data_IF_545699791119
#
_entry.id   IF_545699791119
#
_cell.length_a   1.000
_cell.length_b   1.000
_cell.length_c   1.000
_cell.angle_alpha   90.00
_cell.angle_beta   90.00
_cell.angle_gamma   90.00
#
_symmetry.space_group_name_H-M   'P 1'
#
loop_
_entity.id
_entity.type
_entity.pdbx_description
1 polymer ?
#
# COMPACT_ATOMS: atom_id res chain seq x y z
N UNK A 1 3.72 15.79 -4.74
CA UNK A 1 3.98 14.86 -3.68
C UNK A 1 5.24 15.66 -2.90
N UNK A 2 4.97 15.23 -1.60
CA UNK A 2 5.80 15.31 -0.14
C UNK A 2 6.57 14.20 0.72
N UNK A 3 7.83 14.77 0.61
CA UNK A 3 8.32 13.68 2.06
C UNK A 3 8.53 14.01 2.99
N UNK A 4 8.08 13.66 4.13
CA UNK A 4 8.00 13.95 5.91
C UNK A 4 8.51 12.26 6.56
N UNK A 5 9.46 13.25 7.61
CA UNK A 5 9.44 11.72 8.61
C UNK A 5 8.74 11.89 9.25
N UNK A 6 8.66 10.61 10.29
CA UNK A 6 8.15 10.34 11.64
C UNK A 6 8.03 11.55 12.64
N UNK A 7 9.42 12.04 12.27
CA UNK A 7 9.60 13.07 13.56
C UNK A 7 8.69 14.32 13.54
N UNK A 8 8.65 14.64 12.37
CA UNK A 8 8.36 15.85 11.93
C UNK A 8 6.37 15.47 12.23
N UNK A 9 6.35 14.41 11.97
CA UNK A 9 4.66 14.21 12.28
C UNK A 9 4.40 13.92 13.85
N UNK A 10 5.31 13.62 14.82
CA UNK A 10 5.57 14.07 16.45
C UNK A 10 5.61 15.66 16.54
N UNK A 11 6.56 15.95 15.79
CA UNK A 11 6.81 17.93 16.50
C UNK A 11 5.72 18.44 15.96
N UNK A 12 5.38 18.45 14.51
CA UNK A 12 4.82 19.46 13.97
C UNK A 12 3.32 19.09 12.96
N UNK A 13 2.72 17.94 14.05
CA UNK A 13 1.36 17.40 13.32
C UNK A 13 0.51 18.26 12.60
N UNK A 14 -0.19 19.86 13.27
CA UNK A 14 -0.75 20.98 12.81
C UNK A 14 -0.42 21.25 11.47
N UNK A 15 0.57 21.28 11.23
CA UNK A 15 1.58 21.86 9.86
C UNK A 15 0.88 20.72 8.90
N UNK A 16 1.21 19.46 8.99
CA UNK A 16 1.07 18.67 7.92
C UNK A 16 -0.13 18.09 7.87
N UNK A 17 -1.10 18.38 8.65
CA UNK A 17 -2.74 18.10 8.42
C UNK A 17 -3.64 19.58 7.67
N UNK A 18 -2.54 20.66 8.14
CA UNK A 18 -2.89 21.82 7.04
C UNK A 18 -2.40 21.60 5.67
N UNK A 19 -1.22 21.03 5.44
CA UNK A 19 -0.72 21.04 4.08
C UNK A 19 -1.66 19.94 3.34
N UNK A 20 -1.66 18.84 4.16
CA UNK A 20 -2.09 17.87 3.15
C UNK A 20 -2.99 17.61 2.18
N UNK A 21 -3.92 18.79 2.30
CA UNK A 21 -5.16 19.01 1.35
C UNK A 21 -4.32 19.88 -0.08
N UNK A 22 -3.55 20.22 0.57
CA UNK A 22 -2.83 21.35 -0.83
C UNK A 22 -1.89 20.50 -1.78
N UNK A 23 -0.86 19.48 -0.91
CA UNK A 23 -0.15 18.32 -1.58
C UNK A 23 -0.37 17.03 -2.13
N UNK A 24 -2.15 16.83 -1.47
CA UNK A 24 -2.17 15.21 -1.99
C UNK A 24 -1.76 14.56 -1.47
N UNK A 25 -0.67 14.30 -1.30
CA UNK A 25 0.26 13.16 -1.16
C UNK A 25 1.47 13.17 -0.44
N UNK A 26 1.56 12.60 0.78
CA UNK A 26 2.97 13.16 1.89
C UNK A 26 3.02 11.20 2.14
N UNK A 27 4.27 11.32 1.88
CA UNK A 27 5.08 10.34 2.28
C UNK A 27 6.19 9.96 3.69
N UNK A 28 5.40 9.17 3.99
CA UNK A 28 6.14 8.96 5.41
C UNK A 28 7.33 8.26 5.54
N UNK A 29 8.18 8.77 5.94
CA UNK A 29 10.06 8.03 6.15
C UNK A 29 10.45 8.17 7.40
N UNK A 30 11.24 6.73 7.70
CA UNK A 30 11.92 6.43 9.05
C UNK A 30 13.33 6.10 8.08
N UNK A 31 14.00 6.77 8.86
CA UNK A 31 15.53 6.34 8.29
C UNK A 31 15.92 6.50 6.91
N UNK A 32 15.25 7.44 6.20
CA UNK A 32 15.23 7.72 4.84
C UNK A 32 14.41 6.78 3.94
N UNK A 33 13.72 5.86 4.71
CA UNK A 33 13.13 4.80 4.05
C UNK A 33 11.66 4.95 3.89
N UNK A 34 10.95 4.77 2.69
CA UNK A 34 9.44 5.45 3.16
C UNK A 34 8.51 4.04 3.49
N UNK A 35 7.56 4.64 4.79
CA UNK A 35 7.04 3.19 5.22
C UNK A 35 5.40 3.58 5.19
N UNK A 36 4.77 4.82 4.56
CA UNK A 36 3.51 4.96 4.76
C UNK A 36 3.25 6.12 3.96
N UNK A 37 2.20 5.85 3.33
CA UNK A 37 1.52 7.27 2.54
C UNK A 37 0.22 8.13 3.13
N UNK A 38 0.22 9.33 3.56
CA UNK A 38 -0.81 9.95 3.67
C UNK A 38 -1.37 10.37 2.12
N UNK A 39 -2.73 10.53 2.29
CA UNK A 39 -4.04 10.84 1.41
C UNK A 39 -5.22 11.58 2.18
N UNK A 40 -5.40 12.66 1.80
CA UNK A 40 -6.70 13.58 2.34
C UNK A 40 -7.98 12.76 1.80
N UNK A 41 -8.78 12.30 3.08
CA UNK A 41 -10.12 11.82 2.67
C UNK A 41 -10.67 12.36 3.20
N UNK A 42 -12.42 12.24 2.93
CA UNK A 42 -13.47 12.67 3.32
C UNK A 42 -14.32 11.57 3.32
N UNK A 43 -15.36 12.02 4.27
CA UNK A 43 -16.69 11.04 4.36
C UNK A 43 -16.99 10.65 2.81
N UNK A 44 -17.17 11.56 2.13
CA UNK A 44 -17.36 11.45 0.48
C UNK A 44 -16.64 10.50 -0.44
N UNK A 45 -15.35 10.39 -0.05
CA UNK A 45 -14.47 9.75 -0.90
C UNK A 45 -13.44 8.49 -0.02
N UNK A 46 -13.96 8.53 0.89
CA UNK A 46 -13.32 7.17 1.85
C UNK A 46 -13.75 5.58 1.54
N UNK A 47 -14.47 5.20 0.72
CA UNK A 47 -15.58 4.31 0.41
C UNK A 47 -14.79 4.08 -0.87
N UNK A 48 -14.70 5.21 -1.85
CA UNK A 48 -13.64 4.73 -3.28
C UNK A 48 -12.46 4.89 -2.71
N UNK A 49 -11.69 5.43 -2.16
CA UNK A 49 -9.94 5.71 -1.87
C UNK A 49 -9.44 4.34 -0.98
N UNK A 50 -10.62 3.91 0.18
CA UNK A 50 -10.70 2.46 0.43
C UNK A 50 -10.29 1.06 -0.60
N UNK A 51 -11.53 1.49 -1.64
CA UNK A 51 -11.48 0.21 -2.44
C UNK A 51 -9.93 0.36 -3.41
N UNK A 52 -10.01 1.90 -4.30
CA UNK A 52 -8.68 1.71 -4.61
C UNK A 52 -7.15 1.25 -3.67
N UNK A 53 -6.70 1.43 -2.53
CA UNK A 53 -5.99 1.07 -2.24
C UNK A 53 -5.97 -0.63 -1.48
N UNK A 54 -7.02 -0.91 -1.24
CA UNK A 54 -7.24 -2.38 -1.96
C UNK A 54 -6.95 -3.23 -2.93
N UNK A 55 -7.74 -2.77 -4.44
CA UNK A 55 -7.29 -3.05 -5.74
C UNK A 55 -5.40 -3.00 -5.61
N UNK A 56 -5.26 -2.12 -5.48
CA UNK A 56 -3.40 -1.59 -5.24
C UNK A 56 -2.28 -2.95 -4.10
N UNK A 57 -3.22 -3.36 -3.25
CA UNK A 57 -2.66 -4.14 -2.53
C UNK A 57 -2.80 -5.61 -3.40
N UNK A 58 -3.97 -5.32 -3.87
CA UNK A 58 -4.19 -6.82 -4.56
C UNK A 58 -3.40 -7.00 -5.80
N UNK A 59 -3.05 -6.13 -6.44
CA UNK A 59 -1.77 -6.25 -7.61
C UNK A 59 -0.91 -6.33 -7.18
N UNK A 60 -0.35 -5.61 -5.76
CA UNK A 60 0.77 -5.97 -5.48
C UNK A 60 1.24 -7.78 -5.29
N UNK A 61 0.31 -7.87 -4.39
CA UNK A 61 0.25 -9.68 -4.12
C UNK A 61 0.49 -10.39 -5.09
N UNK A 62 -0.12 -9.99 -6.51
CA UNK A 62 -0.23 -10.99 -7.95
C UNK A 62 1.07 -10.86 -8.16
N UNK A 63 1.39 -9.79 -8.64
CA UNK A 63 3.15 -9.28 -9.14
C UNK A 63 4.30 -9.87 -8.23
N UNK A 64 4.30 -10.24 -6.52
CA UNK A 64 4.87 -10.45 -5.58
C UNK A 64 4.65 -12.39 -6.67
N UNK A 65 3.51 -12.97 -6.31
CA UNK A 65 3.74 -14.43 -6.64
C UNK A 65 4.43 -14.60 -7.77
N UNK A 66 4.01 -14.12 -8.74
CA UNK A 66 4.94 -14.12 -10.06
C UNK A 66 6.09 -13.98 -10.12
N UNK A 67 6.50 -13.15 -9.01
CA UNK A 67 8.25 -12.65 -9.51
C UNK A 67 8.75 -13.82 -8.23
N UNK A 68 8.29 -14.49 -7.36
CA UNK A 68 8.53 -15.77 -6.54
C UNK A 68 8.67 -17.27 -7.12
N UNK A 69 7.45 -17.03 -8.14
CA UNK A 69 7.56 -18.45 -9.43
C UNK A 69 8.60 -18.16 -10.74
N UNK A 70 9.13 -17.07 -10.62
CA UNK A 70 10.07 -16.81 -11.86
C UNK A 70 11.58 -17.20 -10.70
N UNK A 71 11.29 -16.68 -9.74
CA UNK A 71 13.19 -16.40 -9.01
C UNK A 71 13.33 -18.01 -8.53
N UNK A 72 12.06 -18.67 -8.49
CA UNK A 72 12.28 -20.28 -8.06
C UNK A 72 12.19 -21.23 -9.01
N UNK A 73 11.87 -20.59 -10.19
CA UNK A 73 11.57 -21.72 -11.36
C UNK A 73 10.49 -22.85 -10.87
N UNK A 74 9.44 -22.10 -10.73
CA UNK A 74 8.07 -22.01 -10.44
C UNK A 74 7.36 -22.14 -11.49
N UNK A 75 8.16 -22.02 -13.14
CA UNK A 75 6.79 -21.90 -14.15
C UNK A 75 6.53 -22.77 -14.48
N UNK A 76 5.96 -24.21 -13.81
CA UNK A 76 5.13 -25.70 -13.83
C UNK A 76 4.09 -25.28 -12.85
N UNK A 77 4.15 -24.23 -12.21
CA UNK A 77 2.73 -24.22 -11.16
C UNK A 77 1.59 -24.14 -12.20
N UNK A 78 0.41 -24.80 -11.76
CA UNK A 78 -0.40 -24.66 -12.38
C UNK A 78 -1.59 -23.82 -11.83
N UNK A 79 -2.33 -23.15 -12.69
CA UNK A 79 -3.54 -22.15 -12.43
C UNK A 79 -3.87 -22.70 -10.93
N UNK A 80 -4.23 -23.65 -10.95
CA UNK A 80 -5.42 -23.84 -9.50
C UNK A 80 -4.16 -23.94 -7.93
N UNK A 81 -2.98 -23.80 -8.33
CA UNK A 81 -1.99 -23.89 -7.45
C UNK A 81 -2.32 -22.85 -7.19
N UNK A 82 -1.39 -21.74 -8.32
CA UNK A 82 -1.47 -20.22 -8.64
C UNK A 82 -2.95 -19.87 -7.01
N UNK A 83 -4.30 -20.03 -7.77
CA UNK A 83 -5.42 -19.40 -7.11
C UNK A 83 -5.68 -19.86 -6.16
N UNK A 84 -4.80 -21.07 -5.62
CA UNK A 84 -4.59 -21.86 -4.01
C UNK A 84 -3.87 -20.97 -2.81
N UNK A 85 -2.84 -20.01 -3.74
CA UNK A 85 -1.89 -19.34 -2.68
C UNK A 85 -2.17 -17.80 -2.70
N UNK A 86 -3.43 -17.68 -3.81
CA UNK A 86 -4.13 -16.32 -3.61
C UNK A 86 -5.18 -16.39 -2.48
N UNK A 87 -6.53 -17.00 -2.37
CA UNK A 87 -6.95 -17.35 -1.92
C UNK A 87 -6.69 -17.64 -0.07
N UNK A 88 -5.76 -18.89 0.18
CA UNK A 88 -4.86 -18.68 1.08
C UNK A 88 -4.34 -16.76 1.90
N UNK A 89 -3.86 -16.32 0.74
CA UNK A 89 -3.34 -14.97 0.97
C UNK A 89 -4.67 -14.59 1.80
N UNK A 90 -5.64 -13.97 0.72
CA UNK A 90 -7.32 -13.58 1.23
C UNK A 90 -7.62 -13.90 2.40
N UNK A 91 -7.57 -15.38 2.85
CA UNK A 91 -8.39 -15.79 4.08
C UNK A 91 -7.48 -15.37 5.24
N UNK A 92 -6.31 -15.29 4.94
CA UNK A 92 -5.58 -14.17 5.71
C UNK A 92 -5.25 -12.49 6.51
N UNK A 93 -6.42 -11.98 5.58
CA UNK A 93 -6.94 -10.74 5.39
C UNK A 93 -7.84 -10.38 5.78
N UNK A 94 -8.84 -11.52 6.10
CA UNK A 94 -10.22 -10.97 6.49
C UNK A 94 -10.55 -11.45 7.95
#
# INVERSE_FOLDING_TARGET
MKFITVRDIRTSPAEIWKQLPVEQEMVVTNNGKPIALLTPLSAETLEETLSAVRRARAANAIHQLQKIARENELDGMSEPEIQAEIDAARNERS
#
